data_IF_654364119398
#
_entry.id   IF_654364119398
#
_cell.length_a   1.000
_cell.length_b   1.000
_cell.length_c   1.000
_cell.angle_alpha   90.00
_cell.angle_beta   90.00
_cell.angle_gamma   90.00
#
_symmetry.space_group_name_H-M   'P 1'
#
loop_
_entity.id
_entity.type
_entity.pdbx_description
1 polymer ?
#
# COMPACT_ATOMS: atom_id res chain seq x y z
N UNK A 1 -11.18 1.27 13.60
CA UNK A 1 -10.98 1.70 12.15
C UNK A 1 -10.44 0.92 11.21
N UNK A 2 -8.85 0.14 12.20
CA UNK A 2 -7.96 -0.52 11.24
C UNK A 2 -7.99 -1.48 10.39
N UNK A 3 -8.99 -2.10 10.54
CA UNK A 3 -9.45 -3.08 9.64
C UNK A 3 -9.74 -2.85 8.11
N UNK A 4 -10.98 -1.45 8.12
CA UNK A 4 -11.42 -1.26 6.88
C UNK A 4 -9.80 -0.25 5.89
N UNK A 5 -8.65 0.22 7.13
CA UNK A 5 -7.77 0.43 6.78
C UNK A 5 -6.91 -0.17 5.63
N UNK A 6 -6.93 -1.95 6.40
CA UNK A 6 -5.98 -2.38 6.10
C UNK A 6 -6.41 -3.23 4.91
N UNK A 7 -7.65 -3.39 4.65
CA UNK A 7 -8.73 -3.86 3.82
C UNK A 7 -8.29 -3.21 1.90
N UNK A 8 -8.78 -1.75 2.54
CA UNK A 8 -8.95 -1.21 1.53
C UNK A 8 -7.35 -0.78 0.98
N UNK A 9 -6.06 -0.94 1.54
CA UNK A 9 -4.80 -0.48 1.37
C UNK A 9 -4.42 -2.05 0.39
N UNK A 10 -4.75 -3.00 1.04
CA UNK A 10 -4.78 -4.59 0.13
C UNK A 10 -5.39 -4.65 -1.18
N UNK A 11 -6.52 -4.17 -1.42
CA UNK A 11 -7.19 -3.88 -2.75
C UNK A 11 -6.33 -2.81 -3.25
N UNK A 12 -6.34 -2.14 -3.16
CA UNK A 12 -5.34 -0.98 -4.15
C UNK A 12 -4.13 -1.21 -4.29
N UNK A 13 -3.10 -2.21 -2.82
CA UNK A 13 -2.16 -2.71 -3.83
C UNK A 13 -2.58 -3.73 -4.56
N UNK A 14 -3.15 -4.64 -4.65
CA UNK A 14 -3.25 -5.99 -5.65
C UNK A 14 -3.60 -5.19 -6.82
N UNK A 15 -4.62 -4.03 -6.92
CA UNK A 15 -5.04 -3.38 -8.36
C UNK A 15 -3.73 -2.86 -8.87
N UNK A 16 -2.88 -2.09 -8.40
CA UNK A 16 -1.32 -2.38 -8.62
C UNK A 16 -0.82 -3.10 -9.01
N UNK A 17 -0.63 -4.03 -8.57
CA UNK A 17 0.13 -5.82 -8.73
C UNK A 17 -0.63 -6.29 -9.91
N UNK A 18 -1.56 -6.36 -10.39
CA UNK A 18 -2.12 -6.82 -11.70
C UNK A 18 -1.73 -6.27 -12.74
N UNK A 19 -1.13 -4.42 -12.54
CA UNK A 19 -0.69 -4.37 -14.09
C UNK A 19 0.67 -4.47 -14.18
N UNK A 20 1.53 -5.18 -13.47
CA UNK A 20 2.60 -6.14 -13.89
C UNK A 20 2.56 -6.92 -14.37
N UNK A 21 1.54 -7.48 -14.93
CA UNK A 21 1.40 -8.55 -15.79
C UNK A 21 0.99 -7.92 -17.51
N UNK A 22 1.23 -6.65 -17.12
CA UNK A 22 0.81 -6.32 -18.97
C UNK A 22 2.54 -6.29 -19.61
N UNK A 23 2.34 -6.38 -20.86
CA UNK A 23 2.92 -6.77 -21.81
C UNK A 23 3.95 -5.04 -21.94
N UNK A 24 2.92 -4.37 -21.56
CA UNK A 24 3.29 -2.95 -21.97
C UNK A 24 4.89 -2.34 -20.34
N UNK A 25 6.25 -2.66 -21.10
CA UNK A 25 7.15 -2.40 -19.88
C UNK A 25 6.83 -1.28 -18.80
N UNK A 26 6.73 0.32 -19.70
CA UNK A 26 6.25 1.13 -18.67
C UNK A 26 5.06 1.28 -17.62
N UNK A 27 3.98 0.29 -17.99
CA UNK A 27 2.95 0.00 -16.99
C UNK A 27 3.31 -1.16 -16.34
N UNK A 28 3.90 -1.83 -16.70
CA UNK A 28 4.26 -3.08 -15.53
C UNK A 28 5.08 -2.35 -14.67
N UNK A 29 6.27 -1.79 -15.03
CA UNK A 29 7.16 -1.55 -14.10
C UNK A 29 6.12 -0.19 -12.60
N UNK A 30 6.11 0.28 -13.49
CA UNK A 30 5.19 1.89 -12.84
C UNK A 30 4.01 0.82 -11.66
N UNK A 31 2.90 0.20 -12.56
CA UNK A 31 2.39 -0.76 -11.12
C UNK A 31 2.83 -1.32 -10.44
N UNK A 32 4.36 -2.26 -10.52
CA UNK A 32 5.06 -2.61 -9.60
C UNK A 32 5.45 -1.89 -8.54
N UNK A 33 5.87 -0.94 -8.90
CA UNK A 33 6.48 0.37 -8.11
C UNK A 33 5.53 0.71 -7.23
N UNK A 34 4.34 0.94 -7.93
CA UNK A 34 3.47 1.71 -7.04
C UNK A 34 2.29 0.69 -5.77
N UNK A 35 2.35 -0.51 -6.27
CA UNK A 35 2.03 -2.07 -5.45
C UNK A 35 2.64 -1.99 -4.07
N UNK A 36 4.02 -1.91 -3.93
CA UNK A 36 4.83 -1.81 -2.97
C UNK A 36 5.13 -0.91 -2.63
N UNK A 37 4.96 0.66 -2.75
CA UNK A 37 4.53 1.51 -1.95
C UNK A 37 3.53 1.78 -1.48
N UNK A 38 2.32 1.25 -1.46
CA UNK A 38 1.19 1.18 -1.00
C UNK A 38 1.25 0.34 -0.12
N UNK A 39 1.62 -1.10 -0.12
CA UNK A 39 2.30 -1.80 1.18
C UNK A 39 3.31 -1.56 1.91
N UNK A 40 4.34 -0.69 1.88
CA UNK A 40 5.01 -0.38 2.49
C UNK A 40 4.50 0.68 3.67
N UNK A 41 3.30 1.66 2.83
CA UNK A 41 2.87 2.87 3.39
C UNK A 41 1.59 2.66 4.69
N UNK A 42 1.15 1.20 4.37
CA UNK A 42 0.48 0.39 5.16
C UNK A 42 1.22 -0.02 6.35
N UNK A 43 2.58 -0.79 6.15
CA UNK A 43 3.22 -0.67 7.26
C UNK A 43 3.38 0.22 8.13
N UNK A 44 4.31 1.36 7.50
CA UNK A 44 4.43 2.59 8.04
C UNK A 44 3.32 2.98 8.94
N UNK A 45 2.26 2.88 8.54
CA UNK A 45 0.55 3.02 9.26
C UNK A 45 0.77 2.70 10.65
N UNK A 46 0.77 0.91 10.64
CA UNK A 46 1.02 0.53 11.87
C UNK A 46 2.61 0.79 12.99
N UNK A 47 3.70 0.79 12.15
CA UNK A 47 4.63 0.73 12.80
C UNK A 47 5.38 2.20 13.58
N UNK A 48 4.62 3.03 12.93
CA UNK A 48 4.52 4.75 13.18
C UNK A 48 3.68 5.72 13.40
N UNK A 49 2.58 5.75 12.51
CA UNK A 49 1.25 6.75 12.74
C UNK A 49 0.66 6.13 14.02
N UNK A 50 0.28 5.15 14.05
CA UNK A 50 -0.48 4.57 15.15
C UNK A 50 0.21 4.57 16.59
N UNK A 51 1.39 4.52 17.05
CA UNK A 51 2.08 4.52 18.14
C UNK A 51 2.59 5.90 18.36
N UNK A 52 2.69 6.68 17.34
CA UNK A 52 2.70 8.32 17.63
C UNK A 52 1.59 8.98 18.21
N UNK A 53 0.56 8.48 17.36
CA UNK A 53 -0.71 8.89 17.91
C UNK A 53 -1.17 8.70 19.16
N UNK A 54 -0.79 7.61 19.62
CA UNK A 54 -0.81 7.21 20.93
C UNK A 54 0.00 7.89 21.80
N UNK A 55 0.90 8.23 21.64
CA UNK A 55 1.90 8.65 22.37
C UNK A 55 1.67 10.61 22.55
N UNK A 56 1.05 11.18 20.85
CA UNK A 56 0.72 12.46 21.45
C UNK A 56 -0.32 12.77 22.25
N UNK A 57 -1.70 11.93 22.15
CA UNK A 57 -3.08 11.89 22.50
C UNK A 57 -2.70 11.70 24.31
#
# INVERSE_FOLDING_TARGET
VGIALVATTLVISANFGMMSLSHYYPNASMGLLTAITVAVALAVNFLFFVPVLLFVD
#
